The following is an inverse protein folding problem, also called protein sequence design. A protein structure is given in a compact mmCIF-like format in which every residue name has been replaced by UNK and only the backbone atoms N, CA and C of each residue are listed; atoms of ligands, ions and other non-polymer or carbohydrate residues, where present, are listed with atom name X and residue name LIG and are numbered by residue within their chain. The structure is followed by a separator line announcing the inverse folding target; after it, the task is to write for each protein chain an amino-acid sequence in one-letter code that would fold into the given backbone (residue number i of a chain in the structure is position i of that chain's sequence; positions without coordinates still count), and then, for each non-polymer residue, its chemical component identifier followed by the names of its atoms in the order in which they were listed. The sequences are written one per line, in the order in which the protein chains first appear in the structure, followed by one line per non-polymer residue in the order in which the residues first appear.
data_IF_990992984465
#
_entry.id   IF_990992984465
#
_cell.length_a   1.000
_cell.length_b   1.000
_cell.length_c   1.000
_cell.angle_alpha   90.00
_cell.angle_beta   90.00
_cell.angle_gamma   90.00
#
_symmetry.space_group_name_H-M   'P 1'
#
loop_
_entity.id
_entity.type
_entity.pdbx_description
1 polymer ?
#
# COMPACT_ATOMS: atom_id res chain seq x y z
N UNK A 1 -20.17 -17.14 -19.99
CA UNK A 1 -20.94 -18.64 -20.40
C UNK A 1 -21.97 -18.48 -21.42
N UNK A 2 -22.79 -17.86 -21.10
CA UNK A 2 -23.82 -18.49 -22.17
C UNK A 2 -23.56 -17.55 -23.76
N UNK A 3 -22.88 -16.40 -23.88
CA UNK A 3 -22.01 -16.08 -24.69
C UNK A 3 -21.28 -17.07 -25.66
N UNK A 4 -20.19 -18.00 -24.74
CA UNK A 4 -19.18 -18.86 -25.16
C UNK A 4 -20.19 -20.44 -25.60
N UNK A 5 -21.34 -20.17 -24.95
CA UNK A 5 -22.40 -21.36 -25.62
C UNK A 5 -22.68 -21.48 -26.95
N UNK A 6 -22.86 -19.35 -27.20
CA UNK A 6 -23.56 -19.52 -28.15
C UNK A 6 -22.18 -19.83 -29.22
N UNK A 7 -20.74 -19.34 -29.09
CA UNK A 7 -19.99 -19.62 -30.04
C UNK A 7 -19.60 -20.94 -30.24
N UNK A 8 -19.86 -21.58 -29.24
CA UNK A 8 -20.05 -23.52 -29.49
C UNK A 8 -21.00 -23.99 -30.31
N UNK A 9 -22.29 -23.68 -30.49
CA UNK A 9 -23.35 -23.72 -30.99
C UNK A 9 -23.28 -23.61 -32.38
N UNK A 10 -22.60 -22.35 -32.34
CA UNK A 10 -22.58 -21.86 -34.00
C UNK A 10 -21.19 -23.06 -34.34
N UNK A 11 -20.20 -23.09 -34.03
CA UNK A 11 -19.38 -23.78 -34.59
C UNK A 11 -19.54 -25.35 -34.61
N UNK A 12 -20.53 -25.88 -33.96
CA UNK A 12 -21.04 -27.19 -34.24
C UNK A 12 -21.99 -27.60 -34.63
N UNK A 13 -22.88 -26.25 -35.47
CA UNK A 13 -24.44 -25.88 -36.21
C UNK A 13 -25.27 -26.61 -35.43
N UNK A 14 -25.27 -26.16 -33.92
CA UNK A 14 -26.31 -26.33 -33.32
C UNK A 14 -27.00 -25.51 -31.84
N UNK A 15 -28.57 -25.89 -32.57
CA UNK A 15 -29.59 -24.45 -32.64
C UNK A 15 -29.60 -24.52 -30.71
N UNK A 16 -29.08 -22.76 -30.41
CA UNK A 16 -28.85 -22.86 -29.07
C UNK A 16 -30.48 -22.40 -28.16
N UNK A 17 -30.05 -23.14 -26.75
CA UNK A 17 -31.22 -22.73 -25.88
C UNK A 17 -31.55 -21.31 -25.62
N UNK A 18 -32.39 -20.81 -25.49
CA UNK A 18 -32.95 -19.60 -24.52
C UNK A 18 -32.19 -19.32 -23.13
N UNK A 19 -31.67 -17.95 -23.30
CA UNK A 19 -30.61 -17.69 -22.41
C UNK A 19 -31.68 -18.17 -21.04
N UNK A 20 -32.78 -17.91 -20.87
CA UNK A 20 -32.97 -18.32 -19.53
C UNK A 20 -33.03 -20.29 -19.52
N UNK A 21 -33.33 -20.37 -20.23
CA UNK A 21 -33.20 -22.25 -20.26
C UNK A 21 -31.58 -22.78 -19.73
N UNK A 22 -30.79 -21.98 -20.21
CA UNK A 22 -29.38 -22.08 -20.65
C UNK A 22 -29.20 -21.95 -19.00
N UNK A 23 -29.93 -20.98 -18.80
CA UNK A 23 -29.15 -20.52 -17.06
C UNK A 23 -29.87 -21.51 -15.49
N UNK A 24 -31.48 -21.78 -16.34
CA UNK A 24 -31.74 -23.06 -15.44
C UNK A 24 -31.08 -24.28 -15.14
N UNK A 25 -30.50 -24.67 -16.37
CA UNK A 25 -29.71 -26.21 -16.43
C UNK A 25 -28.40 -25.96 -15.94
N UNK A 26 -27.49 -24.71 -16.64
CA UNK A 26 -26.32 -24.73 -15.55
C UNK A 26 -26.42 -24.31 -14.13
N UNK A 27 -27.34 -23.67 -13.60
CA UNK A 27 -27.28 -23.59 -11.91
C UNK A 27 -27.83 -24.85 -11.58
N UNK A 28 -29.20 -25.69 -12.13
CA UNK A 28 -29.56 -26.48 -10.96
C UNK A 28 -29.14 -28.04 -11.43
N UNK A 29 -28.49 -28.23 -13.04
CA UNK A 29 -28.69 -29.61 -13.48
C UNK A 29 -26.85 -30.06 -13.15
N UNK A 30 -25.86 -28.69 -13.24
CA UNK A 30 -24.40 -28.70 -13.56
C UNK A 30 -23.63 -28.51 -12.02
N UNK A 31 -24.60 -27.21 -11.52
CA UNK A 31 -23.82 -27.42 -9.47
C UNK A 31 -23.27 -26.76 -9.82
N UNK A 32 -22.63 -25.79 -11.10
CA UNK A 32 -21.13 -25.51 -11.06
C UNK A 32 -21.32 -23.50 -10.65
N UNK A 33 -21.17 -23.31 -9.54
CA UNK A 33 -20.64 -22.32 -9.14
C UNK A 33 -19.53 -21.43 -9.76
N UNK A 34 -19.31 -20.94 -10.32
CA UNK A 34 -17.83 -19.93 -10.51
C UNK A 34 -17.33 -19.15 -8.54
N UNK A 35 -16.55 -20.10 -8.86
CA UNK A 35 -15.74 -19.84 -7.35
C UNK A 35 -15.04 -18.22 -7.75
N UNK A 36 -16.04 -17.49 -7.15
CA UNK A 36 -15.44 -15.99 -6.69
C UNK A 36 -14.22 -15.98 -5.65
N UNK A 37 -13.09 -15.71 -5.91
CA UNK A 37 -12.47 -15.55 -4.93
C UNK A 37 -12.75 -14.41 -3.69
N UNK A 38 -13.20 -15.31 -2.63
CA UNK A 38 -13.35 -14.48 -1.88
C UNK A 38 -12.14 -13.19 -1.66
N UNK A 39 -11.75 -12.42 -1.65
CA UNK A 39 -10.91 -11.47 -1.50
C UNK A 39 -9.94 -11.87 0.08
N UNK A 40 -9.13 -11.76 0.30
CA UNK A 40 -8.55 -12.13 1.24
C UNK A 40 -9.03 -13.09 2.44
N UNK A 41 -9.12 -14.65 1.84
CA UNK A 41 -9.25 -15.57 2.85
C UNK A 41 -7.59 -15.63 3.10
N UNK A 42 -7.25 -15.58 4.71
CA UNK A 42 -5.80 -15.60 5.16
C UNK A 42 -4.81 -16.99 5.28
N UNK A 43 -3.93 -16.60 4.94
CA UNK A 43 -2.75 -18.01 4.76
C UNK A 43 -2.79 -19.14 5.74
N UNK A 44 -2.70 -17.97 7.28
CA UNK A 44 -2.44 -18.93 8.64
C UNK A 44 -4.08 -19.73 9.32
N UNK A 45 -4.79 -19.20 8.99
CA UNK A 45 -6.69 -19.11 9.44
C UNK A 45 -7.13 -20.00 7.75
N UNK A 46 -6.67 -19.74 6.83
CA UNK A 46 -6.75 -20.71 5.84
C UNK A 46 -6.05 -22.33 6.17
N UNK A 47 -5.51 -22.44 6.30
CA UNK A 47 -4.15 -23.09 6.58
C UNK A 47 -4.36 -24.57 7.39
N UNK A 48 -5.06 -23.48 8.97
CA UNK A 48 -5.41 -24.10 9.87
C UNK A 48 -6.99 -24.68 9.48
N UNK A 49 -7.83 -24.08 9.18
CA UNK A 49 -9.68 -24.15 8.30
C UNK A 49 -9.28 -25.28 7.58
N UNK A 50 -8.80 -25.43 6.87
CA UNK A 50 -8.16 -26.25 5.54
C UNK A 50 -7.62 -27.50 6.02
N UNK A 51 -6.73 -27.48 7.29
CA UNK A 51 -5.79 -28.52 7.15
C UNK A 51 -6.36 -29.68 8.15
N UNK A 52 -5.58 -30.98 8.20
CA UNK A 52 -6.08 -32.44 8.35
C UNK A 52 -6.12 -32.24 10.20
N UNK A 53 -6.53 -32.68 11.03
CA UNK A 53 -6.51 -33.16 12.69
C UNK A 53 -4.76 -32.93 13.11
N UNK A 54 -4.00 -33.18 12.64
CA UNK A 54 -2.82 -33.21 12.71
C UNK A 54 -1.87 -32.29 12.43
N UNK A 55 -2.04 -31.24 10.74
CA UNK A 55 -1.78 -29.92 10.84
C UNK A 55 -2.34 -28.41 12.02
N UNK A 56 -3.36 -29.16 12.20
CA UNK A 56 -4.37 -28.36 13.03
C UNK A 56 -3.73 -28.15 14.30
N UNK A 57 -3.34 -29.60 15.04
CA UNK A 57 -2.67 -29.19 16.01
C UNK A 57 -0.93 -29.49 16.02
N UNK A 58 -0.37 -29.09 15.19
CA UNK A 58 0.93 -28.89 15.01
C UNK A 58 1.06 -27.27 15.10
N UNK A 59 -0.28 -26.39 14.15
CA UNK A 59 -0.59 -25.19 14.23
C UNK A 59 -1.09 -24.27 14.75
N UNK A 60 -1.49 -25.12 15.84
CA UNK A 60 -2.83 -24.25 17.38
C UNK A 60 -2.25 -23.02 17.86
N UNK A 61 -1.13 -23.52 18.46
CA UNK A 61 -0.10 -22.37 19.35
C UNK A 61 0.02 -21.28 18.05
N UNK A 62 0.65 -21.51 16.90
CA UNK A 62 0.67 -20.29 15.97
C UNK A 62 -0.60 -19.69 15.56
N UNK A 63 -1.62 -20.40 15.64
CA UNK A 63 -3.26 -20.04 15.02
C UNK A 63 -3.84 -19.15 16.59
N UNK A 64 -3.43 -19.63 17.55
CA UNK A 64 -4.35 -18.86 18.60
C UNK A 64 -3.43 -17.80 18.98
N UNK A 65 -1.94 -17.59 18.83
CA UNK A 65 -1.26 -16.58 19.29
C UNK A 65 -1.47 -15.24 18.15
N UNK A 66 -1.72 -15.69 16.40
CA UNK A 66 -2.05 -15.02 15.21
C UNK A 66 -3.38 -14.20 16.17
N UNK A 67 -4.58 -15.04 16.48
CA UNK A 67 -5.80 -14.54 16.85
C UNK A 67 -5.61 -13.68 18.06
N UNK A 68 -4.72 -14.08 19.26
CA UNK A 68 -4.52 -13.23 20.07
C UNK A 68 -4.34 -11.68 19.82
N UNK A 69 -3.10 -11.61 18.91
CA UNK A 69 -2.67 -10.25 18.68
C UNK A 69 -3.54 -10.04 17.33
N UNK A 70 -4.46 -10.35 17.03
CA UNK A 70 -5.08 -9.60 15.87
C UNK A 70 -5.91 -8.98 16.81
N UNK A 71 -6.83 -9.26 17.92
CA UNK A 71 -7.43 -8.73 18.81
C UNK A 71 -7.05 -7.28 19.49
N UNK A 72 -5.63 -7.75 20.06
CA UNK A 72 -4.44 -7.09 20.66
C UNK A 72 -4.69 -5.53 19.40
N UNK A 73 -3.98 -5.68 18.65
CA UNK A 73 -4.43 -5.12 17.49
C UNK A 73 -5.62 -4.10 17.33
N UNK A 74 -6.01 -4.79 17.09
CA UNK A 74 -7.78 -3.87 17.54
C UNK A 74 -8.30 -3.39 18.34
N UNK A 75 -7.99 -3.57 19.82
CA UNK A 75 -7.99 -2.72 20.41
C UNK A 75 -7.12 -2.04 20.81
N UNK A 76 -6.18 -1.70 20.20
CA UNK A 76 -5.24 -0.44 20.91
C UNK A 76 -5.64 0.55 19.27
N UNK A 77 -5.73 0.00 18.29
CA UNK A 77 -6.42 1.11 17.43
C UNK A 77 -7.87 1.76 17.42
N UNK A 78 -8.83 0.86 18.27
CA UNK A 78 -9.86 1.42 19.20
C UNK A 78 -9.84 2.77 20.52
N UNK A 79 -8.29 2.16 20.92
CA UNK A 79 -8.20 2.70 22.27
C UNK A 79 -7.35 4.14 21.28
N UNK A 80 -6.55 4.17 20.47
CA UNK A 80 -5.64 5.31 20.23
C UNK A 80 -7.05 6.13 19.37
N UNK A 81 -8.46 5.77 18.81
CA UNK A 81 -9.21 6.61 17.80
C UNK A 81 -10.01 6.78 18.81
N UNK A 82 -10.12 6.77 20.32
CA UNK A 82 -11.04 7.59 21.64
C UNK A 82 -10.11 8.56 21.72
N UNK A 83 -8.85 7.89 22.14
CA UNK A 83 -7.91 9.21 22.19
C UNK A 83 -7.25 10.45 21.42
N UNK A 84 -7.73 10.40 19.93
CA UNK A 84 -7.54 11.05 19.18
C UNK A 84 -8.74 11.96 18.65
N UNK A 85 -10.48 11.39 19.82
CA UNK A 85 -11.56 12.29 19.18
C UNK A 85 -11.02 12.94 20.02
N UNK A 86 -10.31 13.09 21.39
CA UNK A 86 -10.73 13.87 22.77
C UNK A 86 -8.65 14.78 23.09
N UNK A 87 -8.53 14.49 21.99
CA UNK A 87 -7.07 15.47 22.26
C UNK A 87 -6.62 15.76 20.78
N UNK A 88 -6.56 16.73 20.47
CA UNK A 88 -6.20 17.42 19.25
C UNK A 88 -4.82 16.84 18.63
N UNK A 89 -4.09 17.24 19.43
CA UNK A 89 -2.70 16.93 19.29
C UNK A 89 -1.95 15.68 19.32
N UNK A 90 -2.87 14.65 19.76
CA UNK A 90 -2.57 13.20 18.89
C UNK A 90 -3.46 12.61 17.83
N UNK A 91 -2.68 12.41 16.83
CA UNK A 91 -3.02 11.74 15.67
C UNK A 91 -3.28 10.05 15.68
N UNK A 92 -4.02 9.29 15.31
CA UNK A 92 -4.36 8.08 15.08
C UNK A 92 -4.89 8.02 13.52
N UNK A 93 -3.79 7.25 13.24
CA UNK A 93 -4.29 7.22 11.61
C UNK A 93 -3.84 5.57 10.67
N UNK A 94 -4.48 5.12 9.61
CA UNK A 94 -4.40 3.73 9.32
C UNK A 94 -3.76 3.99 7.55
N UNK A 95 -2.56 3.48 7.53
CA UNK A 95 -2.49 4.07 5.92
C UNK A 95 -2.24 2.96 4.99
N UNK A 96 -2.68 2.56 4.04
CA UNK A 96 -2.09 1.57 3.04
C UNK A 96 -2.04 1.77 1.68
N UNK A 97 -2.05 1.20 0.93
CA UNK A 97 -1.23 1.19 -0.64
C UNK A 97 -2.09 0.53 -1.50
N UNK A 98 -3.26 1.02 -1.84
CA UNK A 98 -4.49 0.48 -3.11
C UNK A 98 -3.76 -0.28 -4.10
N UNK A 99 -4.19 -1.09 -4.86
CA UNK A 99 -3.88 -1.88 -5.97
C UNK A 99 -3.71 -1.07 -6.51
N UNK A 100 -2.65 -1.78 -7.72
CA UNK A 100 -2.39 -1.34 -9.21
C UNK A 100 -3.60 -0.30 -9.46
N UNK A 101 -3.80 1.01 -10.16
CA UNK A 101 -4.66 1.71 -10.95
C UNK A 101 -4.64 1.39 -12.15
N UNK A 102 -4.93 0.51 -13.56
CA UNK A 102 -4.56 0.54 -14.80
C UNK A 102 -4.76 1.84 -15.53
N UNK A 103 -3.69 1.80 -16.41
CA UNK A 103 -4.51 3.18 -17.67
C UNK A 103 -3.47 2.61 -19.01
N UNK A 104 -4.95 2.72 -19.75
CA UNK A 104 -6.17 2.89 -19.65
C UNK A 104 -6.93 1.81 -19.25
N UNK A 105 -7.86 1.88 -18.41
CA UNK A 105 -8.94 1.53 -18.01
C UNK A 105 -9.97 1.56 -19.04
N UNK A 106 -10.37 0.02 -19.97
CA UNK A 106 -11.15 0.77 -20.80
C UNK A 106 -12.18 -1.04 -20.54
N UNK A 107 -13.36 -0.64 -20.61
CA UNK A 107 -14.03 -1.98 -20.63
C UNK A 107 -14.42 -3.10 -22.20
N UNK A 108 -13.01 -2.51 -22.93
CA UNK A 108 -12.75 -3.35 -24.22
C UNK A 108 -11.77 -4.34 -24.34
N UNK A 109 -12.85 -5.76 -24.09
CA UNK A 109 -11.49 -6.75 -24.36
C UNK A 109 -9.92 -6.69 -25.13
N UNK A 110 -10.03 -5.97 -25.93
CA UNK A 110 -8.20 -5.81 -26.48
C UNK A 110 -7.26 -5.25 -25.77
N UNK A 111 -7.83 -4.96 -24.44
CA UNK A 111 -6.66 -4.80 -23.34
C UNK A 111 -6.32 -5.73 -22.18
N UNK A 112 -6.80 -6.73 -22.36
CA UNK A 112 -6.96 -7.63 -21.86
C UNK A 112 -5.39 -8.61 -21.78
N UNK A 113 -4.69 -8.37 -22.94
CA UNK A 113 -3.70 -9.02 -22.93
C UNK A 113 -2.58 -8.19 -23.28
N UNK A 114 -2.67 -6.79 -22.93
CA UNK A 114 -1.42 -6.02 -22.76
C UNK A 114 -0.92 -5.25 -22.12
N UNK A 115 -0.17 -5.03 -21.69
CA UNK A 115 0.50 -4.17 -20.41
C UNK A 115 0.12 -2.93 -20.08
N UNK A 116 0.04 -2.83 -18.97
CA UNK A 116 -1.58 -1.34 -18.80
C UNK A 116 -0.02 -0.49 -17.95
N UNK A 117 -0.14 1.06 -18.03
CA UNK A 117 0.27 1.93 -17.32
C UNK A 117 -0.23 1.89 -15.71
N UNK A 118 1.06 2.03 -14.68
CA UNK A 118 0.52 1.86 -13.38
C UNK A 118 0.00 2.92 -12.88
N UNK A 119 -1.19 3.26 -12.20
CA UNK A 119 -1.17 4.01 -11.01
C UNK A 119 -1.25 4.23 -10.15
N UNK A 120 -0.79 4.60 -9.03
CA UNK A 120 -0.32 4.04 -7.57
C UNK A 120 -1.57 5.13 -7.00
N UNK A 121 -2.23 4.58 -5.33
CA UNK A 121 -2.94 5.60 -4.54
C UNK A 121 -2.44 5.32 -3.60
N UNK A 122 -1.62 5.84 -2.60
CA UNK A 122 -1.04 6.08 -1.39
C UNK A 122 -2.42 6.50 -0.36
N UNK A 123 -2.94 5.55 0.63
CA UNK A 123 -3.96 6.32 1.39
C UNK A 123 -3.61 6.49 2.77
N UNK A 124 -4.27 7.14 3.36
CA UNK A 124 -3.93 7.86 4.87
C UNK A 124 -5.68 8.07 5.41
N UNK A 125 -5.81 7.31 6.50
CA UNK A 125 -7.49 7.30 6.91
C UNK A 125 -7.19 7.80 8.48
N UNK A 126 -7.17 9.06 9.27
CA UNK A 126 -7.36 9.82 10.67
C UNK A 126 -8.70 9.41 10.96
N UNK A 127 -8.34 8.50 11.90
CA UNK A 127 -9.31 7.58 12.72
C UNK A 127 -10.53 8.28 13.59
N UNK A 128 -9.78 9.76 13.90
CA UNK A 128 -10.51 10.45 14.62
C UNK A 128 -12.19 11.06 14.68
N UNK A 129 -12.32 11.50 12.68
CA UNK A 129 -12.61 12.34 12.20
C UNK A 129 -13.01 12.17 10.68
N UNK A 130 -12.47 10.72 10.19
CA UNK A 130 -12.60 10.15 8.95
C UNK A 130 -12.02 11.33 7.71
N UNK A 131 -10.96 11.75 8.45
CA UNK A 131 -10.32 12.32 7.31
C UNK A 131 -8.73 11.88 6.35
N UNK A 132 -9.38 11.47 5.13
CA UNK A 132 -9.03 10.56 4.10
C UNK A 132 -8.30 11.65 2.86
N UNK A 133 -7.18 10.82 3.31
CA UNK A 133 -5.97 11.69 2.08
C UNK A 133 -5.83 10.20 1.10
N UNK A 134 -5.23 10.79 -0.24
CA UNK A 134 -5.15 9.99 -1.59
C UNK A 134 -3.62 10.52 -2.01
N UNK A 135 -2.84 10.24 -1.91
CA UNK A 135 -1.37 10.50 -2.44
C UNK A 135 -1.37 9.53 -3.43
N UNK A 136 -1.37 10.58 -4.98
CA UNK A 136 -1.49 9.27 -6.23
C UNK A 136 -0.43 10.36 -7.46
N UNK A 137 0.19 8.75 -7.86
CA UNK A 137 1.12 9.31 -9.57
C UNK A 137 1.34 8.10 -10.04
N UNK A 138 1.79 8.25 -11.28
CA UNK A 138 1.75 7.12 -11.87
C UNK A 138 3.39 6.91 -12.64
N UNK A 139 3.38 5.70 -12.80
CA UNK A 139 5.19 4.79 -13.04
C UNK A 139 5.66 5.40 -13.77
N UNK A 140 5.74 6.84 -14.40
CA UNK A 140 6.52 7.48 -14.91
C UNK A 140 7.24 8.59 -14.00
N UNK A 141 6.14 8.94 -12.88
CA UNK A 141 6.85 9.87 -12.01
C UNK A 141 7.68 9.59 -10.50
N UNK A 142 7.07 8.17 -10.36
CA UNK A 142 7.42 7.71 -9.11
C UNK A 142 7.03 6.56 -9.30
N UNK A 143 8.22 5.22 -8.34
CA UNK A 143 7.92 3.66 -8.31
C UNK A 143 6.79 3.39 -6.86
N UNK A 144 6.62 2.38 -6.69
CA UNK A 144 5.92 2.10 -5.37
C UNK A 144 6.61 1.31 -4.02
N UNK A 145 7.77 2.25 -4.10
CA UNK A 145 8.81 1.36 -3.30
C UNK A 145 9.02 2.22 -1.27
N UNK A 146 9.79 2.02 -0.72
CA UNK A 146 9.61 2.52 0.55
C UNK A 146 9.81 4.25 0.64
N UNK A 147 10.95 4.77 -0.65
CA UNK A 147 10.92 6.28 -0.51
C UNK A 147 9.49 6.53 -1.42
N UNK A 148 9.11 6.23 -1.71
CA UNK A 148 7.93 6.69 -2.28
C UNK A 148 6.55 6.69 -0.88
N UNK A 149 6.34 5.85 -0.40
CA UNK A 149 6.19 5.66 1.07
C UNK A 149 5.95 6.75 2.26
N UNK A 150 7.26 6.70 2.16
CA UNK A 150 7.62 7.35 3.21
C UNK A 150 7.94 8.91 3.25
N UNK A 151 8.06 9.02 2.17
CA UNK A 151 7.64 10.41 1.67
C UNK A 151 6.29 11.20 1.65
N UNK A 152 5.45 10.17 1.01
CA UNK A 152 3.76 10.78 1.39
C UNK A 152 3.77 10.64 3.10
N UNK A 153 3.95 9.65 4.25
CA UNK A 153 3.34 10.00 5.38
C UNK A 153 4.88 11.20 5.92
N UNK A 154 5.87 11.33 5.65
CA UNK A 154 6.37 12.63 5.84
C UNK A 154 5.44 13.50 5.54
N UNK A 155 5.11 13.66 4.37
CA UNK A 155 4.33 15.08 3.84
C UNK A 155 2.75 15.18 5.18
N UNK A 156 2.42 13.94 5.40
CA UNK A 156 1.21 13.83 5.79
C UNK A 156 1.57 14.46 7.53
N UNK A 157 2.63 13.96 8.27
CA UNK A 157 3.13 14.44 9.38
C UNK A 157 3.06 15.50 9.31
N UNK A 158 4.43 16.40 8.75
CA UNK A 158 4.80 17.70 8.50
C UNK A 158 3.45 18.83 7.95
N UNK A 159 2.54 18.07 7.57
CA UNK A 159 0.56 18.55 7.60
C UNK A 159 0.57 18.56 8.97
N UNK A 160 0.33 17.79 9.33
CA UNK A 160 -0.22 17.34 10.74
C UNK A 160 0.49 18.83 12.08
N UNK A 161 1.67 17.92 11.72
CA UNK A 161 2.44 19.27 12.55
C UNK A 161 2.37 20.55 12.81
N UNK A 162 1.47 21.02 11.44
CA UNK A 162 1.26 22.06 11.10
C UNK A 162 0.02 22.88 12.24
N UNK A 163 -0.74 21.67 11.47
CA UNK A 163 -1.90 21.78 13.00
C UNK A 163 -1.95 21.28 13.84
N UNK A 164 -0.80 21.54 14.71
CA UNK A 164 -0.16 21.06 15.76
C UNK A 164 -0.26 19.94 16.83
N UNK A 165 -0.39 19.14 15.95
CA UNK A 165 -0.32 17.64 16.22
C UNK A 165 0.79 16.90 16.62
N UNK A 166 0.85 16.62 18.13
CA UNK A 166 2.59 16.53 18.51
C UNK A 166 2.49 14.76 18.64
N UNK A 167 1.86 13.37 18.69
CA UNK A 167 1.75 12.86 18.68
C UNK A 167 1.45 11.99 17.68
N UNK A 168 1.77 11.02 17.45
CA UNK A 168 1.25 10.09 15.89
C UNK A 168 0.98 8.74 16.19
N UNK A 169 0.10 7.80 16.14
CA UNK A 169 0.20 6.63 16.15
C UNK A 169 -0.37 6.07 15.01
N UNK A 170 0.44 5.36 14.16
CA UNK A 170 0.20 4.75 12.51
C UNK A 170 -0.10 3.24 12.70
N UNK A 171 -1.41 2.65 11.61
CA UNK A 171 -1.48 1.67 11.68
C UNK A 171 -1.25 0.95 10.35
N UNK A 172 -0.90 -0.01 9.98
CA UNK A 172 -0.76 -0.56 8.39
C UNK A 172 -0.49 -2.03 8.66
N UNK A 173 -0.90 -2.70 7.63
CA UNK A 173 -0.56 -3.74 7.29
C UNK A 173 0.97 -4.63 7.25
N UNK A 174 1.56 -5.83 7.32
CA UNK A 174 2.70 -5.94 7.13
C UNK A 174 3.47 -6.20 5.99
N UNK A 175 3.84 -5.14 5.01
CA UNK A 175 4.65 -5.25 4.08
C UNK A 175 6.20 -4.94 4.44
N UNK A 176 7.03 -5.69 4.08
CA UNK A 176 8.09 -5.80 4.53
C UNK A 176 8.78 -4.96 2.98
N UNK A 177 8.68 -4.79 2.10
CA UNK A 177 9.16 -4.10 1.04
C UNK A 177 9.15 -2.80 1.67
N UNK A 178 8.01 -2.53 1.76
CA UNK A 178 7.35 -0.71 1.29
C UNK A 178 7.28 -0.34 2.80
N UNK A 179 6.60 -0.80 4.08
CA UNK A 179 6.44 -0.13 5.39
C UNK A 179 7.35 -0.58 6.48
N UNK A 180 7.76 -2.10 6.84
CA UNK A 180 8.39 -2.62 7.88
C UNK A 180 9.92 -2.62 6.86
N UNK A 181 10.87 -1.35 7.57
CA UNK A 181 11.99 -1.45 6.45
C UNK A 181 12.60 -0.37 7.43
N UNK A 182 13.94 -0.29 7.32
CA UNK A 182 15.17 0.70 8.08
C UNK A 182 14.50 1.92 7.56
N UNK A 183 14.33 2.18 6.51
CA UNK A 183 14.06 3.64 5.55
C UNK A 183 12.58 4.09 6.08
N UNK A 184 11.87 3.61 6.24
CA UNK A 184 10.47 4.22 7.30
C UNK A 184 10.79 4.54 8.50
N UNK A 185 11.52 3.78 8.95
CA UNK A 185 12.01 3.92 10.58
C UNK A 185 13.14 4.59 10.72
N UNK A 186 13.93 4.96 10.15
CA UNK A 186 14.84 6.15 9.86
C UNK A 186 14.34 7.47 9.44
N UNK A 187 13.10 8.08 8.86
CA UNK A 187 12.34 8.78 8.41
C UNK A 187 11.81 9.18 9.74
N UNK A 188 11.08 7.86 10.54
CA UNK A 188 10.13 8.62 11.83
C UNK A 188 11.24 9.48 13.04
N UNK A 189 12.64 8.51 13.09
CA UNK A 189 13.65 9.27 13.86
C UNK A 189 13.82 10.55 13.49
N UNK A 190 14.34 11.04 12.60
CA UNK A 190 14.11 11.93 11.61
C UNK A 190 13.77 13.35 12.29
N UNK A 191 11.99 12.39 11.87
CA UNK A 191 10.76 13.76 11.83
C UNK A 191 11.21 13.96 13.64
N UNK A 192 10.62 12.78 14.16
CA UNK A 192 10.80 13.26 15.77
C UNK A 192 11.52 13.85 16.15
N UNK A 193 12.87 13.90 15.96
CA UNK A 193 13.55 15.00 16.38
C UNK A 193 13.31 16.70 15.97
N UNK A 194 12.95 16.40 14.18
CA UNK A 194 13.08 17.73 13.79
C UNK A 194 11.98 18.69 13.79
N UNK A 195 10.88 17.93 14.26
CA UNK A 195 9.65 18.63 14.62
C UNK A 195 9.37 18.63 16.27
N UNK A 196 9.89 17.98 17.39
CA UNK A 196 9.62 17.38 18.73
C UNK A 196 8.35 16.96 18.97
N UNK A 197 8.05 15.49 18.07
CA UNK A 197 7.28 14.79 17.99
C UNK A 197 7.50 13.29 18.34
N UNK A 198 6.21 12.85 18.77
CA UNK A 198 6.24 11.19 19.17
C UNK A 198 5.47 10.20 17.71
N UNK A 199 6.11 9.23 17.37
CA UNK A 199 5.65 8.91 16.06
C UNK A 199 5.66 6.91 16.61
N UNK A 200 4.60 6.42 16.54
CA UNK A 200 4.54 5.10 16.77
C UNK A 200 3.67 4.65 15.54
N UNK A 201 4.50 3.53 15.02
CA UNK A 201 3.90 3.24 13.97
C UNK A 201 3.39 1.48 14.65
N UNK A 202 2.14 0.68 14.46
CA UNK A 202 1.79 0.10 14.76
C UNK A 202 1.43 -1.35 13.46
N UNK A 203 2.15 -2.52 13.55
CA UNK A 203 2.18 -3.16 12.72
C UNK A 203 1.12 -4.36 12.53
N UNK A 204 0.03 -4.59 11.88
CA UNK A 204 -1.40 -5.41 12.23
C UNK A 204 -1.12 -6.81 11.63
N UNK A 205 -1.97 -7.93 12.04
CA UNK A 205 -1.54 -9.30 11.77
C UNK A 205 -1.92 -9.33 10.31
N UNK A 206 -1.62 -9.63 9.62
CA UNK A 206 -1.67 -10.17 8.09
C UNK A 206 -2.70 -10.69 7.78
N UNK A 207 -3.63 -9.87 6.87
CA UNK A 207 -4.79 -10.57 6.70
C UNK A 207 -5.95 -10.58 7.62
N UNK A 208 -6.46 -9.82 8.62
CA UNK A 208 -7.50 -10.04 9.30
C UNK A 208 -7.90 -8.52 9.85
N UNK A 209 -7.65 -7.56 8.49
CA UNK A 209 -7.96 -6.03 8.89
C UNK A 209 -8.98 -6.04 7.36
N UNK A 210 -9.68 -5.77 7.71
CA UNK A 210 -10.60 -4.85 6.88
C UNK A 210 -10.39 -3.56 7.68
N UNK A 211 -9.07 -2.61 7.01
CA UNK A 211 -8.94 -1.48 7.07
C UNK A 211 -9.71 -0.13 6.97
N UNK A 212 -9.94 0.61 7.52
CA UNK A 212 -10.34 1.49 6.99
C UNK A 212 -10.14 2.19 5.36
N UNK A 213 -8.31 2.01 5.13
CA UNK A 213 -8.00 1.75 3.39
C UNK A 213 -8.75 0.97 3.07
N UNK A 214 -9.20 -0.28 3.08
CA UNK A 214 -10.03 -1.04 2.57
C UNK A 214 -11.20 0.04 1.84
N UNK A 215 -12.16 0.32 2.82
CA UNK A 215 -13.02 1.30 2.64
C UNK A 215 -12.85 2.74 1.45
N UNK A 216 -11.51 3.41 1.66
CA UNK A 216 -11.11 4.39 0.67
C UNK A 216 -10.89 3.30 -0.60
N UNK A 217 -10.81 2.36 -0.70
CA UNK A 217 -10.36 1.60 -2.14
C UNK A 217 -11.58 1.20 -2.44
N UNK A 218 -12.49 0.20 -1.66
CA UNK A 218 -14.01 -0.39 -2.26
C UNK A 218 -15.06 1.03 -2.98
N UNK A 219 -14.49 1.94 -2.28
CA UNK A 219 -15.05 3.48 -3.08
C UNK A 219 -15.14 4.11 -4.29
N UNK A 220 -13.22 3.68 -4.12
CA UNK A 220 -12.53 4.01 -5.75
C UNK A 220 -13.10 2.91 -6.71
N UNK A 221 -13.16 1.85 -6.31
CA UNK A 221 -13.17 0.85 -7.37
C UNK A 221 -14.78 0.83 -7.96
N UNK A 222 -15.84 0.89 -6.66
CA UNK A 222 -17.26 1.40 -7.22
C UNK A 222 -17.45 2.55 -8.52
N UNK A 223 -16.68 3.70 -8.04
CA UNK A 223 -16.46 5.16 -8.92
C UNK A 223 -16.13 4.62 -9.99
N UNK A 224 -14.85 3.80 -10.12
CA UNK A 224 -14.59 3.55 -11.54
C UNK A 224 -14.54 2.45 -12.25
N UNK A 225 -15.82 1.67 -11.77
CA UNK A 225 -16.52 0.27 -12.54
C UNK A 225 -16.75 0.78 -13.73
N UNK A 226 -17.84 1.84 -14.07
CA UNK A 226 -18.52 1.49 -15.53
C UNK A 226 -17.88 2.66 -16.39
N UNK A 227 -16.58 3.61 -15.59
CA UNK A 227 -16.20 5.07 -16.27
C UNK A 227 -14.95 4.85 -17.18
N UNK A 228 -14.18 4.42 -18.31
CA UNK A 228 -13.67 4.30 -18.98
C UNK A 228 -12.12 5.48 -18.30
N UNK A 229 -11.05 5.11 -18.02
CA UNK A 229 -9.84 6.30 -17.80
C UNK A 229 -8.78 6.12 -18.71
N UNK A 230 -8.04 7.38 -18.95
CA UNK A 230 -7.02 7.18 -20.21
C UNK A 230 -5.85 7.87 -19.83
N UNK A 231 -6.17 8.43 -18.60
CA UNK A 231 -4.83 9.62 -17.80
C UNK A 231 -5.31 9.21 -16.66
N UNK A 232 -3.72 9.98 -16.15
CA UNK A 232 -3.98 9.78 -14.57
C UNK A 232 -4.57 11.09 -14.03
N UNK A 233 -4.33 12.07 -14.66
CA UNK A 233 -5.45 13.36 -14.45
C UNK A 233 -7.05 12.71 -14.03
N UNK A 234 -7.51 11.69 -14.70
CA UNK A 234 -9.10 11.02 -15.03
C UNK A 234 -8.86 10.39 -14.01
N UNK A 235 -7.81 9.14 -13.45
CA UNK A 235 -7.75 9.06 -12.02
C UNK A 235 -8.00 10.10 -10.89
N UNK A 236 -6.84 11.19 -10.57
CA UNK A 236 -7.52 12.28 -9.64
C UNK A 236 -9.00 12.47 -9.65
N UNK A 237 -8.75 12.89 -10.36
CA UNK A 237 -10.31 13.78 -10.80
C UNK A 237 -11.41 12.46 -9.82
N UNK A 238 -11.35 10.91 -10.62
CA UNK A 238 -12.37 10.35 -9.98
C UNK A 238 -12.38 10.07 -8.23
N UNK A 239 -11.51 9.93 -8.02
CA UNK A 239 -10.81 9.77 -6.84
C UNK A 239 -11.38 10.91 -5.89
N UNK A 240 -10.67 12.13 -6.10
CA UNK A 240 -11.69 13.66 -6.00
C UNK A 240 -13.27 13.45 -5.68
N UNK A 241 -13.76 12.45 -6.79
CA UNK A 241 -15.48 12.80 -6.66
C UNK A 241 -16.04 11.41 -6.25
N UNK A 242 -15.36 10.46 -5.96
CA UNK A 242 -16.10 9.15 -6.15
C UNK A 242 -16.66 9.08 -4.71
N UNK A 243 -16.07 9.98 -3.31
CA UNK A 243 -17.05 10.06 -2.15
C UNK A 243 -17.79 11.27 -1.96
N UNK A 244 -19.01 11.71 -2.08
CA UNK A 244 -20.33 12.53 -2.48
C UNK A 244 -20.38 13.22 -0.78
N UNK A 245 -20.07 12.52 0.58
CA UNK A 245 -20.33 13.88 1.19
C UNK A 245 -19.09 13.96 2.19
N UNK A 246 -18.27 13.33 2.22
CA UNK A 246 -16.52 14.10 2.43
C UNK A 246 -15.38 13.56 1.86
N UNK A 247 -15.26 14.01 0.68
CA UNK A 247 -14.41 14.18 -0.11
C UNK A 247 -13.24 13.66 -0.16
N UNK A 248 -12.10 13.02 -0.64
CA UNK A 248 -10.89 12.40 -0.56
C UNK A 248 -10.29 13.75 -0.54
N UNK A 249 -8.82 14.25 0.30
CA UNK A 249 -7.74 15.04 -0.03
C UNK A 249 -7.23 14.47 -0.92
N UNK A 250 -7.13 14.46 -2.11
CA UNK A 250 -6.46 13.86 -3.00
C UNK A 250 -5.00 14.90 -3.68
N UNK A 251 -3.75 14.81 -2.72
CA UNK A 251 -2.42 15.03 -3.64
C UNK A 251 -1.95 14.45 -4.71
N UNK A 252 -1.34 14.89 -5.91
CA UNK A 252 -0.75 14.96 -7.03
C UNK A 252 0.62 14.65 -7.04
N UNK A 253 1.44 13.56 -6.90
CA UNK A 253 2.80 13.92 -6.50
C UNK A 253 3.44 13.35 -7.54
N UNK A 254 4.23 14.56 -7.34
CA UNK A 254 5.55 14.71 -9.11
C UNK A 254 6.95 14.16 -8.56
N UNK A 255 7.79 14.09 -9.60
CA UNK A 255 9.14 13.16 -8.99
C UNK A 255 10.01 14.03 -8.21
N UNK A 256 9.61 15.36 -8.38
CA UNK A 256 10.41 16.54 -7.54
C UNK A 256 10.00 16.55 -6.17
N UNK A 257 8.79 15.92 -5.84
CA UNK A 257 8.24 14.97 -4.53
C UNK A 257 9.16 14.28 -3.54
N UNK A 258 10.19 13.69 -4.81
CA UNK A 258 10.37 12.72 -4.02
C UNK A 258 12.12 11.96 -3.40
N UNK A 259 12.21 11.93 -2.50
CA UNK A 259 13.64 11.95 -2.15
C UNK A 259 13.60 10.39 -1.81
N UNK A 260 15.01 10.01 -2.04
CA UNK A 260 15.96 8.78 -1.68
C UNK A 260 16.34 8.89 -0.19
N UNK A 261 15.17 7.73 0.34
CA UNK A 261 15.18 7.18 2.24
C UNK A 261 15.87 6.00 1.97
N UNK A 262 16.37 5.80 0.72
CA UNK A 262 17.94 4.65 1.33
C UNK A 262 19.20 5.27 1.16
N UNK A 263 19.39 6.45 0.22
CA UNK A 263 20.19 7.18 0.84
C UNK A 263 20.37 8.15 2.18
N UNK A 264 19.26 8.24 2.59
CA UNK A 264 18.83 8.83 4.12
C UNK A 264 19.50 7.91 4.78
N UNK A 265 18.86 6.80 4.50
CA UNK A 265 19.20 6.00 5.84
C UNK A 265 20.28 5.27 5.66
N UNK A 266 21.21 5.20 4.57
CA UNK A 266 22.45 5.26 4.41
C UNK A 266 23.28 6.56 5.25
N UNK A 267 23.25 7.18 5.45
CA UNK A 267 24.17 8.38 5.45
C UNK A 267 23.69 8.83 7.30
N UNK A 268 22.81 8.00 7.30
CA UNK A 268 21.98 8.17 9.16
C UNK A 268 21.77 6.54 9.47
N UNK A 269 21.78 5.68 9.65
CA UNK A 269 21.94 4.55 10.02
C UNK A 269 22.93 3.69 10.08
N UNK A 270 23.52 3.60 11.46
CA UNK A 270 25.02 2.71 11.38
C UNK A 270 24.50 1.12 11.56
N UNK A 271 23.89 1.04 12.98
CA UNK A 271 23.35 -0.42 12.95
C UNK A 271 21.59 -0.42 12.92
N UNK A 272 21.16 -1.71 12.40
CA UNK A 272 19.96 -2.18 12.05
C UNK A 272 19.91 -3.20 12.90
N UNK A 273 20.89 -3.95 13.20
CA UNK A 273 21.12 -5.31 13.03
C UNK A 273 21.22 -5.94 14.27
N UNK A 274 21.54 -5.42 15.45
CA UNK A 274 21.36 -5.32 16.86
C UNK A 274 20.76 -4.01 18.08
N UNK A 275 20.24 -5.09 18.74
CA UNK A 275 19.78 -4.17 19.77
C UNK A 275 20.60 -3.14 20.71
N UNK A 276 20.55 -2.27 21.93
CA UNK A 276 21.65 -2.18 22.60
C UNK A 276 22.19 -3.34 23.78
N UNK A 277 21.43 -4.56 24.08
CA UNK A 277 22.07 -5.82 24.57
C UNK A 277 23.00 -6.52 23.68
N UNK A 278 23.11 -6.52 22.52
CA UNK A 278 23.71 -6.78 21.31
C UNK A 278 22.73 -7.84 21.16
N UNK A 279 21.66 -8.30 21.06
CA UNK A 279 21.02 -8.97 20.44
C UNK A 279 20.41 -8.84 19.23
N UNK A 280 20.63 -10.24 18.19
CA UNK A 280 19.84 -9.79 16.58
C UNK A 280 18.47 -9.45 16.60
N UNK A 281 18.25 -8.25 16.16
CA UNK A 281 17.41 -7.33 15.30
C UNK A 281 16.83 -8.48 14.42
N UNK A 282 15.78 -9.18 14.40
CA UNK A 282 14.27 -9.47 13.19
C UNK A 282 13.37 -8.52 12.81
N UNK A 283 13.67 -7.55 11.98
CA UNK A 283 12.96 -6.64 11.65
C UNK A 283 11.21 -6.97 11.21
N UNK A 284 11.37 -8.48 10.63
CA UNK A 284 10.28 -8.90 10.46
C UNK A 284 9.29 -9.69 11.61
N UNK A 285 9.77 -9.26 12.71
CA UNK A 285 9.06 -9.49 13.44
C UNK A 285 8.65 -8.66 14.57
N UNK A 286 9.00 -7.12 14.39
CA UNK A 286 8.53 -6.12 14.62
C UNK A 286 7.13 -5.41 14.98
N UNK A 287 6.44 -6.03 15.98
CA UNK A 287 5.01 -5.24 16.06
C UNK A 287 4.87 -3.77 15.87
N UNK A 288 5.46 -3.03 16.84
CA UNK A 288 5.68 -1.69 17.05
C UNK A 288 6.78 -1.19 17.27
N UNK A 289 6.95 -0.28 16.32
CA UNK A 289 7.88 0.70 16.45
C UNK A 289 7.70 2.19 17.07
N UNK A 290 8.76 2.90 17.86
CA UNK A 290 8.24 4.19 17.88
C UNK A 290 9.30 5.14 17.87
N UNK A 291 9.29 6.03 16.91
CA UNK A 291 10.95 7.39 16.95
C UNK A 291 10.06 8.44 18.37
N UNK A 292 11.10 8.61 19.00
CA UNK A 292 10.85 9.48 19.93
C UNK A 292 11.87 10.49 20.25
N UNK A 293 11.68 12.05 20.67
CA UNK A 293 12.90 12.71 20.94
C UNK A 293 13.46 12.22 22.42
N UNK A 294 13.00 11.88 23.39
CA UNK A 294 13.67 11.31 24.74
C UNK A 294 14.94 10.47 24.70
N UNK A 295 14.79 9.67 23.43
CA UNK A 295 16.11 9.08 22.79
C UNK A 295 16.38 9.63 21.21
N UNK A 296 16.75 10.82 20.47
CA UNK A 296 17.11 11.11 19.57
C UNK A 296 17.64 9.84 18.32
N UNK A 297 18.57 9.62 18.93
CA UNK A 297 19.38 7.85 18.36
C UNK A 297 19.13 6.71 18.34
N UNK A 298 17.72 6.40 19.05
CA UNK A 298 17.42 5.19 19.25
C UNK A 298 16.08 5.23 18.74
N UNK A 299 15.63 4.24 18.51
CA UNK A 299 14.53 3.43 17.74
C UNK A 299 13.99 2.21 18.96
N UNK A 300 13.11 2.73 19.75
CA UNK A 300 12.30 1.93 20.16
C UNK A 300 10.98 0.33 19.84
N UNK A 301 11.14 -0.90 19.78
CA UNK A 301 10.33 -1.51 19.22
C UNK A 301 10.21 -2.44 19.78
N UNK A 302 8.95 -3.72 19.78
CA UNK A 302 8.49 -4.66 20.60
C UNK A 302 8.33 -6.00 19.55
N UNK A 303 8.15 -7.09 19.73
CA UNK A 303 7.97 -8.23 19.06
C UNK A 303 6.75 -8.75 19.29
N UNK A 304 6.54 -8.48 20.88
CA UNK A 304 4.42 -9.26 21.41
C UNK A 304 3.78 -7.21 21.72
N UNK A 305 3.16 -7.27 21.36
CA UNK A 305 2.22 -5.91 21.90
C UNK A 305 2.33 -5.95 23.66
N UNK A 306 2.51 -7.19 24.51
CA UNK A 306 3.00 -6.99 26.21
C UNK A 306 4.22 -7.04 26.48
N UNK A 307 5.42 -7.08 25.66
CA UNK A 307 6.36 -7.11 25.95
C UNK A 307 6.96 -5.82 26.64
N UNK A 308 8.37 -5.73 27.03
CA UNK A 308 8.95 -4.19 27.12
C UNK A 308 8.88 -3.75 25.96
N UNK A 309 9.39 -2.57 25.63
CA UNK A 309 9.98 -1.92 24.64
C UNK A 309 12.09 -2.42 24.58
N UNK A 310 12.17 -3.37 23.54
CA UNK A 310 13.77 -3.07 23.27
C UNK A 310 13.94 -2.02 22.03
N UNK A 311 15.23 -1.78 22.29
CA UNK A 311 15.84 -0.10 22.04
C UNK A 311 16.97 -0.98 20.28
N UNK A 312 17.14 0.40 19.71
CA UNK A 312 18.32 -0.13 19.04
C UNK A 312 18.98 1.66 18.70
N UNK A 313 20.18 1.28 19.21
CA UNK A 313 20.63 2.59 18.34
C UNK A 313 21.54 2.61 17.31
N UNK A 314 20.85 3.34 16.42
CA UNK A 314 20.82 3.95 15.24
C UNK A 314 22.56 4.09 14.82
N UNK A 315 22.88 4.96 15.78
CA UNK A 315 24.25 5.76 15.74
C UNK A 315 25.53 5.26 15.92
N UNK A 316 25.34 4.02 16.82
CA UNK A 316 26.29 3.13 17.61
C UNK A 316 26.35 1.40 16.88
N UNK A 317 28.04 1.39 16.66
CA UNK A 317 27.73 0.04 16.13
C UNK A 317 29.51 -0.40 16.28
N UNK A 318 29.58 -1.00 17.49
CA UNK A 318 30.66 -1.50 18.26
C UNK A 318 31.26 -0.51 19.20
N UNK A 319 32.41 -0.08 18.37
CA UNK A 319 33.45 1.05 19.35
C UNK A 319 33.26 2.57 17.81
N UNK A 320 32.65 2.59 17.11
CA UNK A 320 32.15 3.08 16.17
C UNK A 320 31.25 3.78 16.55
N UNK A 321 31.04 4.91 16.50
CA UNK A 321 29.88 6.35 16.78
C UNK A 321 29.77 7.46 16.01
N UNK A 322 28.75 7.98 15.18
CA UNK A 322 28.50 8.99 14.64
C UNK A 322 27.81 9.99 15.46
N UNK A 323 28.44 11.15 15.40
CA UNK A 323 27.50 12.20 15.65
C UNK A 323 27.02 13.02 14.08
N UNK A 324 25.47 12.59 14.46
CA UNK A 324 25.07 13.71 13.60
C UNK A 324 23.90 14.43 13.83
N UNK A 325 24.09 15.50 12.68
CA UNK A 325 22.93 16.73 13.44
C UNK A 325 21.75 16.13 12.02
N UNK A 326 20.60 15.41 12.97
CA UNK A 326 19.88 15.09 12.00
C UNK A 326 19.00 16.05 11.70
N UNK A 327 19.01 17.49 12.07
CA UNK A 327 18.07 18.76 11.88
C UNK A 327 18.60 19.67 10.71
N UNK A 328 19.92 19.33 10.46
CA UNK A 328 20.17 20.00 9.22
C UNK A 328 20.55 19.05 7.83
N UNK A 329 19.84 17.74 7.72
CA UNK A 329 20.14 16.44 6.44
C UNK A 329 19.17 16.95 5.47
N UNK A 330 20.07 16.94 4.10
CA UNK A 330 19.18 17.29 3.10
C UNK A 330 18.96 15.86 2.63
N UNK A 331 17.62 15.94 2.23
CA UNK A 331 17.36 14.86 1.19
C UNK A 331 17.45 15.15 -0.20
N UNK A 332 18.11 13.63 -0.79
CA UNK A 332 19.10 13.55 -1.98
C UNK A 332 16.86 13.51 -2.94
N UNK A 333 16.98 14.21 -4.17
CA UNK A 333 15.53 13.87 -5.06
C UNK A 333 16.17 12.26 -5.07
N UNK A 334 15.23 11.15 -4.95
CA UNK A 334 15.28 9.98 -5.66
C UNK A 334 15.29 9.82 -7.56
N UNK A 335 14.62 11.00 -7.73
CA UNK A 335 14.77 10.71 -9.84
C UNK A 335 15.49 12.09 -10.13
N UNK A 336 16.05 11.97 -11.48
CA UNK A 336 16.39 13.00 -11.79
C UNK A 336 15.83 13.65 -13.12
N UNK A 337 14.57 12.65 -13.74
CA UNK A 337 14.07 12.75 -14.88
C UNK A 337 12.91 11.73 -14.68
N UNK A 338 12.14 11.84 -15.94
CA UNK A 338 10.80 11.20 -16.11
C UNK A 338 11.41 9.47 -15.46
N UNK A 339 10.64 8.56 -14.86
CA UNK A 339 11.18 7.34 -15.46
C UNK A 339 10.45 6.16 -16.29
N UNK A 340 11.43 5.72 -16.94
CA UNK A 340 11.20 5.01 -18.14
C UNK A 340 10.34 3.96 -17.73
N UNK A 341 9.56 3.79 -18.54
CA UNK A 341 8.73 2.38 -18.49
C UNK A 341 9.04 1.11 -19.62
N UNK A 342 8.77 0.08 -19.80
CA UNK A 342 9.82 -1.20 -20.29
C UNK A 342 9.13 -1.03 -21.77
N UNK A 343 10.32 -1.47 -22.73
CA UNK A 343 10.13 -1.10 -24.23
C UNK A 343 8.70 -2.06 -24.88
N UNK A 344 8.65 -2.68 -24.06
CA UNK A 344 7.66 -3.64 -24.37
C UNK A 344 5.93 -3.19 -23.98
N UNK A 345 6.31 -2.76 -22.51
CA UNK A 345 5.01 -1.85 -22.23
C UNK A 345 4.46 -0.50 -22.84
N UNK A 346 5.39 0.47 -23.45
CA UNK A 346 5.11 1.19 -24.54
C UNK A 346 4.86 0.96 -25.45
N UNK A 347 5.27 -0.38 -26.05
CA UNK A 347 5.13 -0.54 -27.78
C UNK A 347 3.31 -1.50 -27.20
N UNK A 348 2.55 -2.01 -26.42
CA UNK A 348 1.69 -2.30 -26.04
C UNK A 348 0.48 -0.70 -26.04
N UNK A 349 1.05 0.25 -25.14
CA UNK A 349 0.61 1.42 -25.13
C UNK A 349 0.32 2.02 -26.49
N UNK A 350 1.12 2.34 -27.35
CA UNK A 350 1.13 2.53 -28.60
C UNK A 350 0.22 1.56 -29.53
N UNK A 351 -0.09 0.72 -29.63
CA UNK A 351 -0.76 -0.15 -30.26
C UNK A 351 -2.13 -0.17 -30.11
N UNK A 352 -2.27 0.25 -28.41
CA UNK A 352 -4.15 0.67 -28.03
C UNK A 352 -4.39 2.35 -28.63
N UNK A 353 -3.08 2.62 -28.53
CA UNK A 353 -3.63 4.20 -29.34
C UNK A 353 -3.71 4.09 -30.96
N UNK A 354 -3.08 2.89 -31.54
CA UNK A 354 -2.93 2.65 -33.26
C UNK A 354 -4.49 2.19 -33.50
N UNK A 355 -5.04 1.26 -32.55
CA UNK A 355 -6.17 0.55 -33.12
C UNK A 355 -7.34 1.40 -32.34
N UNK A 356 -7.32 2.53 -31.88
CA UNK A 356 -8.02 3.37 -31.55
C UNK A 356 -8.81 3.38 -29.83
N UNK A 357 -8.63 1.88 -29.36
CA UNK A 357 -9.01 1.71 -27.82
C UNK A 357 -8.41 3.26 -26.95
N UNK A 358 -7.34 3.99 -26.76
CA UNK A 358 -7.40 5.18 -26.64
C UNK A 358 -7.63 6.11 -27.67
N UNK A 359 -8.50 6.69 -27.44
CA UNK A 359 -9.35 8.17 -28.08
C UNK A 359 -8.07 9.04 -28.24
N UNK A 360 -8.20 9.81 -29.74
CA UNK A 360 -7.04 10.54 -30.24
C UNK A 360 -6.84 11.51 -29.21
N UNK A 361 -7.27 12.08 -28.33
CA UNK A 361 -6.94 13.60 -27.66
C UNK A 361 -6.28 12.94 -26.03
N UNK A 362 -6.19 11.97 -26.09
CA UNK A 362 -5.46 11.17 -25.33
C UNK A 362 -4.05 10.48 -25.46
N UNK A 363 -3.97 10.55 -26.51
CA UNK A 363 -2.61 9.73 -27.78
C UNK A 363 -1.63 10.32 -27.06
N UNK A 364 -1.42 12.10 -26.93
CA UNK A 364 -0.44 12.73 -26.54
C UNK A 364 0.18 12.14 -25.08
N UNK A 365 -0.57 11.80 -24.57
CA UNK A 365 0.22 11.44 -23.09
C UNK A 365 0.87 9.74 -23.31
N UNK A 366 0.38 9.42 -23.97
CA UNK A 366 1.23 7.88 -23.95
C UNK A 366 2.94 7.80 -24.88
N UNK A 367 2.37 8.86 -25.96
CA UNK A 367 3.54 8.83 -27.06
C UNK A 367 4.72 9.30 -26.05
N UNK A 368 4.37 10.75 -25.49
CA UNK A 368 5.13 11.15 -24.81
C UNK A 368 5.95 10.50 -23.48
N UNK A 369 5.41 8.87 -23.12
CA UNK A 369 5.97 7.96 -22.09
C UNK A 369 7.41 8.09 -22.57
N UNK A 370 8.37 8.05 -21.58
CA UNK A 370 10.12 7.68 -21.80
C UNK A 370 10.11 6.11 -21.78
N UNK A 371 10.62 4.90 -22.14
CA UNK A 371 11.01 3.50 -22.37
C UNK A 371 12.50 3.30 -22.44
N UNK A 372 12.65 2.37 -22.00
CA UNK A 372 13.88 1.88 -22.25
C UNK A 372 13.64 0.27 -22.84
N UNK A 373 15.43 0.00 -23.55
CA UNK A 373 15.36 -1.67 -23.67
C UNK A 373 15.30 -2.45 -22.77
N UNK A 374 16.16 -1.95 -21.92
CA UNK A 374 16.32 -2.60 -20.50
C UNK A 374 14.85 -3.73 -19.91
N UNK A 375 14.77 -4.95 -20.23
CA UNK A 375 14.26 -5.24 -19.03
C UNK A 375 14.23 -4.97 -17.81
N UNK A 376 13.19 -4.68 -17.16
CA UNK A 376 12.79 -4.35 -15.29
C UNK A 376 12.20 -5.67 -15.68
N UNK A 377 12.72 -6.84 -14.44
CA UNK A 377 11.57 -7.68 -13.83
C UNK A 377 10.50 -6.77 -13.92
N UNK A 378 8.86 -7.59 -13.96
CA UNK A 378 7.86 -7.01 -13.71
C UNK A 378 7.72 -6.87 -12.09
N UNK A 379 7.18 -5.63 -11.86
CA UNK A 379 6.98 -5.38 -10.25
C UNK A 379 6.07 -6.36 -9.48
N UNK A 380 6.14 -7.49 -9.65
CA UNK A 380 5.80 -8.13 -8.80
C UNK A 380 6.66 -8.54 -7.32
N UNK A 381 6.62 -7.43 -6.29
CA UNK A 381 6.88 -7.90 -4.90
C UNK A 381 5.78 -6.48 -4.59
#
# INVERSE_FOLDING_TARGET
MYGLYLEYCEQNNIQPATESIYGIIFNTEFNFSFFIPKKDLYDICNKYDGGTTEERTEMEEEYQLHRKNKDIGRDLKNADKQTAKQNTEFCAAVFDLEQILPLPKSNVGMAYYKLELSTYNFTIFKLANSEEHCYMWYESVGKRGSSEIGICLMRFIDLKVHEDTREFSFYSDNCGGQNRNKYIFSTYSLLAQKHNIVIRHTFLEKGHTQTEGDSMHSVIERASKLIPLFTADQWYTLVRSAKRSKPYVVTEMDKENFFDLKALAKDTILNWDRDVENEKVSTNKIRILEGTLKFPNKILFKYDYNEPFRTIDLLTKGRRTIDLDLKNIQLKQCYKGAISISKKKYDHLQFLCDKGTIPTRYRSFYKNLQYSNVSREDDSE
#
